data_IF_919243829992
#
_entry.id   IF_919243829992
#
_cell.length_a   1.000
_cell.length_b   1.000
_cell.length_c   1.000
_cell.angle_alpha   90.00
_cell.angle_beta   90.00
_cell.angle_gamma   90.00
#
_symmetry.space_group_name_H-M   'P 1'
#
loop_
_entity.id
_entity.type
_entity.pdbx_description
1 polymer ?
#
# COMPACT_ATOMS: atom_id res chain seq x y z
N UNK A 1 -11.83 -8.25 -34.01
CA UNK A 1 -12.74 -8.21 -33.36
C UNK A 1 -12.57 -7.22 -32.20
N UNK A 2 -12.96 -6.10 -32.44
CA UNK A 2 -12.61 -5.17 -31.18
C UNK A 2 -13.87 -5.05 -30.57
N UNK A 3 -13.46 -5.52 -28.92
CA UNK A 3 -14.29 -6.16 -27.64
C UNK A 3 -14.26 -4.52 -26.93
N UNK A 4 -15.02 -3.60 -27.14
CA UNK A 4 -14.87 -2.50 -26.06
C UNK A 4 -14.01 -1.34 -26.10
N UNK A 5 -14.18 -0.19 -26.57
CA UNK A 5 -13.24 1.20 -26.88
C UNK A 5 -12.10 1.51 -25.53
N UNK A 6 -11.82 0.41 -24.98
CA UNK A 6 -11.18 0.51 -24.00
C UNK A 6 -9.30 0.72 -24.31
N UNK A 7 -8.34 1.59 -24.35
CA UNK A 7 -6.93 1.58 -24.29
C UNK A 7 -6.44 -0.41 -24.26
N UNK A 8 -5.25 -0.50 -24.48
CA UNK A 8 -4.76 -1.87 -24.75
C UNK A 8 -3.58 -1.88 -23.66
N UNK A 9 -4.22 -0.61 -23.08
CA UNK A 9 -2.69 -1.04 -21.36
C UNK A 9 -4.11 -0.70 -20.38
N UNK A 10 -5.52 -0.42 -20.71
CA UNK A 10 -6.13 -0.52 -19.90
C UNK A 10 -6.55 -1.37 -18.57
N UNK A 11 -6.73 -1.61 -17.34
CA UNK A 11 -7.20 -2.43 -16.56
C UNK A 11 -8.33 -2.40 -16.00
N UNK A 12 -9.17 -3.38 -16.04
CA UNK A 12 -10.69 -3.82 -15.59
C UNK A 12 -10.70 -3.87 -13.89
N UNK A 13 -11.11 -2.91 -13.27
CA UNK A 13 -11.08 -3.76 -11.47
C UNK A 13 -12.34 -3.40 -11.15
N UNK A 14 -13.35 -4.35 -10.66
CA UNK A 14 -14.79 -4.38 -9.64
C UNK A 14 -14.22 -3.14 -8.69
N UNK A 15 -15.55 -3.09 -8.21
CA UNK A 15 -15.54 -2.11 -7.62
C UNK A 15 -14.63 -1.94 -6.22
N UNK A 16 -15.34 -3.64 -5.94
CA UNK A 16 -14.72 -4.00 -4.64
C UNK A 16 -13.40 -4.57 -4.41
N UNK A 17 -12.93 -4.49 -5.92
CA UNK A 17 -11.19 -4.66 -5.80
C UNK A 17 -10.70 -3.41 -5.83
N UNK A 18 -10.87 -2.15 -6.21
CA UNK A 18 -10.89 -0.85 -6.21
C UNK A 18 -10.85 -0.32 -4.93
N UNK A 19 -11.86 -0.86 -4.12
CA UNK A 19 -11.80 -0.73 -2.51
C UNK A 19 -10.73 -1.04 -1.95
N UNK A 20 -10.61 -2.43 -2.45
CA UNK A 20 -9.38 -3.31 -1.41
C UNK A 20 -7.97 -2.36 -1.69
N UNK A 21 -7.82 -2.29 -3.04
CA UNK A 21 -6.88 -1.44 -3.03
C UNK A 21 -6.74 0.26 -2.27
N UNK A 22 -7.48 0.63 -2.52
CA UNK A 22 -7.58 1.70 -1.61
C UNK A 22 -7.35 1.39 -0.12
N UNK A 23 -8.03 0.86 0.45
CA UNK A 23 -8.16 0.55 2.02
C UNK A 23 -6.37 0.16 2.04
N UNK A 24 -5.89 -0.84 1.10
CA UNK A 24 -4.34 -1.09 1.61
C UNK A 24 -3.44 -0.22 0.90
N UNK A 25 -3.35 0.61 0.45
CA UNK A 25 -2.66 1.86 0.33
C UNK A 25 -2.96 2.86 1.32
N UNK A 26 -4.06 3.23 1.77
CA UNK A 26 -4.43 3.57 3.25
C UNK A 26 -3.38 3.10 4.54
N UNK A 27 -3.54 2.03 4.19
CA UNK A 27 -2.48 1.51 5.28
C UNK A 27 -1.02 1.76 4.71
N UNK A 28 -0.82 1.38 4.01
CA UNK A 28 0.71 1.93 3.49
C UNK A 28 1.43 2.80 3.87
N UNK A 29 0.03 4.07 4.26
CA UNK A 29 0.60 5.52 3.96
C UNK A 29 0.68 6.01 5.82
N UNK A 30 -0.08 4.89 6.44
CA UNK A 30 -0.44 4.93 7.50
C UNK A 30 0.83 4.72 8.68
N UNK A 31 1.46 3.10 8.13
CA UNK A 31 2.50 2.96 8.13
C UNK A 31 3.77 3.85 7.99
N UNK A 32 3.78 4.06 7.04
CA UNK A 32 4.88 5.37 6.83
C UNK A 32 4.61 6.34 7.63
N UNK A 33 3.77 6.80 7.90
CA UNK A 33 3.52 7.99 8.86
C UNK A 33 3.50 7.20 10.26
N UNK A 34 3.70 6.52 10.54
CA UNK A 34 3.86 5.75 12.08
C UNK A 34 5.51 6.06 12.37
N UNK A 35 5.84 5.58 11.13
CA UNK A 35 7.19 5.87 11.56
C UNK A 35 8.17 7.24 11.36
N UNK A 36 7.50 8.21 10.67
CA UNK A 36 8.04 9.48 10.79
C UNK A 36 7.43 9.69 12.00
N UNK A 37 6.29 9.99 13.04
CA UNK A 37 6.23 9.88 13.93
C UNK A 37 7.38 9.70 14.94
N UNK A 38 7.62 8.20 14.86
CA UNK A 38 8.35 7.72 15.89
C UNK A 38 9.67 8.48 15.71
N UNK A 39 10.26 9.05 14.67
CA UNK A 39 11.62 9.35 15.02
C UNK A 39 11.37 10.17 14.82
N UNK A 40 10.32 11.68 14.96
CA UNK A 40 9.60 12.98 15.71
C UNK A 40 10.12 12.24 17.21
N UNK A 41 9.45 11.53 17.65
CA UNK A 41 9.67 10.95 19.15
C UNK A 41 11.27 10.18 19.42
N UNK A 42 12.01 10.19 18.93
CA UNK A 42 13.28 9.96 19.09
C UNK A 42 13.28 8.38 19.74
N UNK A 43 12.09 7.81 19.29
CA UNK A 43 12.01 6.39 19.39
C UNK A 43 13.63 5.76 19.01
N UNK A 44 13.85 4.22 19.63
CA UNK A 44 14.79 3.63 19.73
C UNK A 44 14.81 2.79 18.37
N UNK A 45 16.21 1.98 18.19
CA UNK A 45 16.43 1.53 17.14
C UNK A 45 15.70 0.68 16.56
N UNK A 46 15.52 0.03 17.56
CA UNK A 46 14.27 -1.36 17.59
C UNK A 46 12.77 -1.22 17.59
N UNK A 47 12.46 0.01 17.74
CA UNK A 47 11.31 0.29 17.02
C UNK A 47 11.18 0.71 16.04
N UNK A 48 12.01 1.54 15.55
CA UNK A 48 12.31 2.07 13.95
C UNK A 48 12.30 0.85 13.15
N UNK A 49 13.10 -0.39 13.62
CA UNK A 49 12.72 -1.05 13.00
C UNK A 49 12.06 -2.08 12.83
N UNK A 50 11.20 -1.94 13.85
CA UNK A 50 9.87 -2.86 13.51
C UNK A 50 8.96 -2.21 12.69
N UNK A 51 8.63 -0.56 12.92
CA UNK A 51 7.77 0.16 11.95
C UNK A 51 8.30 -0.36 10.51
N UNK A 52 9.37 0.22 10.16
CA UNK A 52 9.86 0.05 8.80
C UNK A 52 9.73 -1.32 8.51
N UNK A 53 10.05 -2.47 8.85
CA UNK A 53 9.79 -4.16 8.91
C UNK A 53 8.25 -3.90 8.37
N UNK A 54 7.12 -3.25 9.09
CA UNK A 54 5.84 -2.85 8.85
C UNK A 54 5.23 -2.58 7.60
N UNK A 55 6.12 -1.72 7.18
CA UNK A 55 5.48 -0.92 5.87
C UNK A 55 6.17 -1.35 4.57
N UNK A 56 7.25 -2.26 4.75
CA UNK A 56 7.31 -3.48 3.71
C UNK A 56 6.56 -4.66 3.71
N UNK A 57 6.05 -4.83 4.76
CA UNK A 57 5.15 -5.90 4.48
C UNK A 57 3.74 -5.82 4.30
N UNK A 58 3.29 -4.14 4.16
CA UNK A 58 2.00 -3.73 3.86
C UNK A 58 2.48 -3.63 2.48
N UNK A 59 3.84 -3.03 2.00
CA UNK A 59 3.95 -2.83 0.24
C UNK A 59 4.10 -4.38 -0.44
N UNK A 60 4.48 -5.31 0.71
CA UNK A 60 4.29 -6.47 0.13
C UNK A 60 3.41 -7.29 -0.25
N UNK A 61 2.46 -7.02 0.43
CA UNK A 61 0.64 -6.78 0.23
C UNK A 61 -0.20 -6.76 -0.88
N UNK A 62 0.43 -5.61 -0.85
CA UNK A 62 0.09 -4.63 -2.03
C UNK A 62 0.36 -5.22 -3.51
N UNK A 63 1.30 -5.98 -3.89
CA UNK A 63 2.04 -6.64 -5.32
C UNK A 63 1.33 -7.71 -5.10
N UNK A 64 0.45 -8.46 -4.69
CA UNK A 64 -0.59 -9.29 -4.67
C UNK A 64 -1.75 -9.32 -5.62
N UNK A 65 -2.10 -7.98 -5.29
CA UNK A 65 -3.28 -7.48 -6.66
C UNK A 65 -2.86 -8.02 -8.01
N UNK A 66 -2.38 -9.20 -8.48
CA UNK A 66 -1.89 -9.28 -10.20
C UNK A 66 -3.17 -9.95 -10.40
#
# INVERSE_FOLDING_TARGET
>A
MQRGGLPEDAVVLSAAELADLQDRLFQLRCAAEDVVTAVDDTADRGELRKLAAQVVDVAVELERLR
#
